data_IF_460900511465
#
_entry.id   IF_460900511465
#
_cell.length_a   1.000
_cell.length_b   1.000
_cell.length_c   1.000
_cell.angle_alpha   90.00
_cell.angle_beta   90.00
_cell.angle_gamma   90.00
#
_symmetry.space_group_name_H-M   'P 1'
#
loop_
_entity.id
_entity.type
_entity.pdbx_description
1 polymer ?
#
# COMPACT_ATOMS: atom_id res chain seq x y z
N UNK A 1 30.21 -5.19 -2.81
CA UNK A 1 28.90 -5.38 -1.99
C UNK A 1 29.30 -5.28 -0.37
N UNK A 2 28.51 -4.42 0.25
CA UNK A 2 28.16 -4.57 1.71
C UNK A 2 27.03 -5.37 2.01
N UNK A 3 27.36 -6.54 2.47
CA UNK A 3 25.89 -7.40 3.10
C UNK A 3 25.13 -6.36 4.38
N UNK A 4 24.58 -5.78 4.11
CA UNK A 4 23.31 -5.22 5.13
C UNK A 4 22.66 -6.54 5.65
N UNK A 5 22.91 -7.24 6.86
CA UNK A 5 21.80 -8.38 7.21
C UNK A 5 21.00 -6.98 7.88
N UNK A 6 19.83 -7.53 6.99
CA UNK A 6 18.59 -8.04 7.78
C UNK A 6 18.36 -8.25 9.32
N UNK A 7 18.46 -8.01 10.44
CA UNK A 7 18.17 -8.56 11.54
C UNK A 7 16.82 -9.09 11.49
N UNK A 8 16.29 -10.83 11.37
CA UNK A 8 14.94 -11.45 11.77
C UNK A 8 15.45 -11.38 13.34
N UNK A 9 14.85 -10.26 13.52
CA UNK A 9 14.09 -10.01 15.36
C UNK A 9 12.98 -10.93 15.98
N UNK A 10 13.25 -12.50 15.60
CA UNK A 10 12.64 -12.95 16.24
C UNK A 10 12.62 -12.71 17.78
N UNK A 11 11.45 -12.30 18.23
CA UNK A 11 11.11 -12.21 19.45
C UNK A 11 10.70 -13.40 19.87
N UNK A 12 10.72 -13.64 21.01
CA UNK A 12 10.61 -14.92 21.90
C UNK A 12 9.25 -14.76 22.05
N UNK A 13 7.87 -15.62 21.80
CA UNK A 13 6.82 -15.37 21.96
C UNK A 13 6.85 -16.13 23.50
N UNK A 14 6.28 -15.00 24.16
CA UNK A 14 6.22 -15.38 25.64
C UNK A 14 5.15 -16.42 26.23
N UNK A 15 5.17 -17.54 25.59
CA UNK A 15 4.28 -18.78 26.28
C UNK A 15 4.33 -18.80 28.03
N UNK A 16 3.19 -17.37 28.39
CA UNK A 16 2.79 -17.61 29.65
C UNK A 16 1.76 -18.86 30.12
N UNK A 17 2.37 -19.80 29.88
CA UNK A 17 1.87 -21.18 30.59
C UNK A 17 1.11 -21.42 32.07
N UNK A 18 0.47 -20.33 32.96
CA UNK A 18 -0.76 -19.95 33.72
C UNK A 18 -1.37 -21.32 33.97
N UNK A 19 -0.36 -21.68 35.29
CA UNK A 19 -0.62 -22.78 36.07
C UNK A 19 -2.20 -22.47 36.61
N UNK A 20 -2.98 -23.74 35.68
CA UNK A 20 -4.56 -23.81 36.26
C UNK A 20 -4.52 -24.68 37.55
N UNK A 21 -4.65 -23.96 38.91
CA UNK A 21 -4.77 -24.61 39.84
C UNK A 21 -5.76 -24.54 40.63
N UNK A 22 -6.43 -25.79 40.85
CA UNK A 22 -8.05 -25.75 41.27
C UNK A 22 -8.62 -24.86 42.11
N UNK A 23 -8.88 -23.66 42.05
CA UNK A 23 -8.93 -23.00 43.35
C UNK A 23 -10.73 -23.22 43.20
N UNK A 24 -10.70 -23.36 45.26
CA UNK A 24 -11.95 -23.90 45.41
C UNK A 24 -13.42 -22.92 45.03
N UNK A 25 -14.36 -23.76 45.62
CA UNK A 25 -15.63 -22.84 44.76
C UNK A 25 -15.86 -21.68 46.06
N UNK A 26 -15.24 -21.13 45.97
CA UNK A 26 -15.67 -20.03 46.61
C UNK A 26 -16.63 -19.09 45.34
N UNK A 27 -17.34 -18.69 45.58
CA UNK A 27 -18.98 -17.89 44.70
C UNK A 27 -18.02 -16.74 44.50
N UNK A 28 -17.72 -16.04 42.88
CA UNK A 28 -17.11 -14.95 42.22
C UNK A 28 -18.48 -14.43 42.34
N UNK A 29 -18.08 -13.07 43.30
CA UNK A 29 -19.34 -11.95 42.79
C UNK A 29 -18.59 -11.17 41.60
N UNK A 30 -19.96 -10.76 41.23
CA UNK A 30 -20.01 -9.93 39.94
C UNK A 30 -18.64 -8.80 39.91
N UNK A 31 -18.59 -8.48 41.33
CA UNK A 31 -16.69 -7.41 40.51
C UNK A 31 -15.86 -8.00 40.26
N UNK A 32 -15.51 -8.96 40.60
CA UNK A 32 -14.16 -9.99 40.55
C UNK A 32 -14.33 -10.18 39.14
N UNK A 33 -15.27 -10.62 38.27
CA UNK A 33 -15.67 -11.00 37.19
C UNK A 33 -15.55 -9.72 35.85
N UNK A 34 -15.81 -8.60 36.66
CA UNK A 34 -15.35 -7.49 36.24
C UNK A 34 -14.04 -7.05 36.33
N UNK A 35 -13.29 -7.29 36.99
CA UNK A 35 -11.98 -6.96 37.50
C UNK A 35 -11.22 -8.21 36.70
N UNK A 36 -11.75 -9.21 36.07
CA UNK A 36 -10.75 -9.88 34.99
C UNK A 36 -11.45 -9.81 33.78
N UNK A 37 -12.35 -9.50 33.44
CA UNK A 37 -12.79 -8.78 32.38
C UNK A 37 -12.05 -7.45 31.71
N UNK A 38 -11.83 -6.28 32.71
CA UNK A 38 -10.79 -5.39 32.78
C UNK A 38 -9.46 -5.78 32.10
N UNK A 39 -9.04 -7.12 33.13
CA UNK A 39 -7.42 -7.79 32.67
C UNK A 39 -7.45 -8.26 31.50
N UNK A 40 -8.51 -8.46 30.29
CA UNK A 40 -8.81 -9.10 29.41
C UNK A 40 -8.64 -8.44 28.43
N UNK A 41 -9.44 -7.51 28.61
CA UNK A 41 -9.73 -6.12 27.62
C UNK A 41 -8.36 -5.57 27.69
N UNK A 42 -7.55 -5.25 28.95
CA UNK A 42 -5.76 -4.59 29.00
C UNK A 42 -5.09 -4.80 28.06
N UNK A 43 -5.44 -6.70 28.03
CA UNK A 43 -4.44 -7.37 27.33
C UNK A 43 -4.43 -7.86 25.92
N UNK A 44 -6.02 -7.66 25.51
CA UNK A 44 -6.38 -7.37 24.15
C UNK A 44 -5.88 -6.46 23.47
N UNK A 45 -6.02 -5.16 24.30
CA UNK A 45 -5.88 -3.53 23.37
C UNK A 45 -4.25 -3.49 23.22
N UNK A 46 -3.33 -4.28 24.16
CA UNK A 46 -2.31 -4.71 24.23
C UNK A 46 -2.00 -5.62 22.86
N UNK A 47 -2.50 -6.33 22.76
CA UNK A 47 -2.56 -7.27 21.64
C UNK A 47 -3.02 -6.34 20.08
N UNK A 48 -3.84 -5.63 20.36
CA UNK A 48 -4.63 -4.81 19.14
C UNK A 48 -3.57 -3.63 18.72
N UNK A 49 -2.40 -3.03 19.65
CA UNK A 49 -0.87 -2.18 19.57
C UNK A 49 -0.24 -2.73 18.61
N UNK A 50 -0.21 -4.25 19.26
CA UNK A 50 1.40 -5.00 18.99
C UNK A 50 1.00 -5.53 17.68
N UNK A 51 -0.30 -5.49 17.19
CA UNK A 51 -0.96 -6.33 15.99
C UNK A 51 -0.34 -5.20 14.43
N UNK A 52 -1.20 -4.10 15.32
CA UNK A 52 -0.86 -2.96 14.64
C UNK A 52 0.44 -2.25 13.91
N UNK A 53 1.06 -2.35 15.18
CA UNK A 53 2.93 -1.92 14.96
C UNK A 53 3.68 -3.01 13.86
N UNK A 54 3.60 -4.43 14.46
CA UNK A 54 4.14 -5.33 13.53
C UNK A 54 3.35 -5.13 11.72
N UNK A 55 1.76 -4.78 11.56
CA UNK A 55 1.23 -3.84 10.47
C UNK A 55 2.13 -2.92 10.01
N UNK A 56 2.17 -1.85 10.10
CA UNK A 56 3.18 -0.79 10.06
C UNK A 56 4.66 -0.60 9.67
N UNK A 57 4.95 -1.98 10.09
CA UNK A 57 6.53 -2.15 9.99
C UNK A 57 6.95 -3.29 8.51
N UNK A 58 5.78 -3.73 8.16
CA UNK A 58 5.34 -4.77 7.22
C UNK A 58 5.17 -4.03 5.91
N UNK A 59 4.11 -2.94 5.94
CA UNK A 59 4.11 -2.20 5.06
C UNK A 59 5.01 -1.20 4.68
N UNK A 60 5.98 -0.84 5.73
CA UNK A 60 7.14 -0.31 5.73
C UNK A 60 8.14 -1.13 4.92
N UNK A 61 8.40 -2.47 5.24
CA UNK A 61 9.55 -3.30 4.45
C UNK A 61 8.93 -3.44 3.38
N UNK A 62 7.67 -3.38 3.05
CA UNK A 62 6.96 -3.94 1.34
C UNK A 62 7.07 -2.78 0.32
N UNK A 63 6.60 -1.43 1.10
CA UNK A 63 7.18 -0.05 0.27
C UNK A 63 8.99 -0.17 -0.44
N UNK A 64 9.92 -0.59 0.92
CA UNK A 64 11.20 -0.86 0.79
C UNK A 64 11.34 -1.70 -0.68
N UNK A 65 10.70 -2.72 -0.59
CA UNK A 65 10.76 -3.83 -1.56
C UNK A 65 10.45 -2.92 -2.97
N UNK A 66 9.28 -2.20 -3.53
CA UNK A 66 8.71 -1.83 -4.29
C UNK A 66 9.88 -0.58 -5.11
N UNK A 67 10.32 0.01 -4.38
CA UNK A 67 11.51 1.25 -4.31
C UNK A 67 12.55 -0.03 -5.14
N UNK A 68 13.18 -1.01 -4.49
CA UNK A 68 14.37 -1.86 -5.12
C UNK A 68 13.88 -2.09 -6.29
N UNK A 69 12.47 -2.96 -6.50
CA UNK A 69 12.05 -3.22 -7.88
C UNK A 69 12.43 -2.24 -8.92
N UNK A 70 11.90 -1.06 -8.52
CA UNK A 70 11.94 0.16 -9.79
C UNK A 70 13.61 1.02 -10.43
N UNK A 71 13.98 0.71 -8.57
CA UNK A 71 15.61 0.80 -8.96
C UNK A 71 16.45 -0.23 -10.18
N UNK A 72 15.98 -1.36 -9.63
CA UNK A 72 16.31 -2.70 -10.43
C UNK A 72 15.84 -2.69 -11.64
N UNK A 73 14.62 -2.29 -12.18
CA UNK A 73 13.66 -1.96 -13.53
C UNK A 73 14.56 -1.14 -14.19
N UNK A 74 14.56 0.39 -13.48
CA UNK A 74 15.64 1.35 -14.25
C UNK A 74 17.58 0.74 -14.82
N UNK A 75 17.91 0.03 -13.53
CA UNK A 75 18.95 -0.53 -14.26
C UNK A 75 18.73 -1.53 -15.47
N UNK A 76 17.67 -2.46 -15.67
CA UNK A 76 17.72 -3.79 -16.47
C UNK A 76 17.35 -2.41 -17.84
N UNK A 77 16.67 -1.35 -17.95
CA UNK A 77 16.52 -0.93 -18.91
C UNK A 77 17.63 0.05 -19.47
N UNK A 78 18.35 0.25 -18.58
CA UNK A 78 19.77 0.65 -18.80
C UNK A 78 20.70 -0.47 -19.41
N UNK A 79 20.98 -1.18 -19.00
CA UNK A 79 21.84 -2.24 -19.50
C UNK A 79 21.00 -2.86 -20.35
N UNK A 80 20.33 -2.62 -20.79
CA UNK A 80 19.41 -3.51 -22.29
C UNK A 80 19.64 -2.50 -23.28
N UNK A 81 19.62 -0.68 -23.13
CA UNK A 81 20.21 0.02 -23.57
C UNK A 81 21.32 0.05 -24.17
N UNK A 82 22.20 -0.33 -23.33
CA UNK A 82 23.39 -0.63 -23.34
C UNK A 82 23.89 -1.74 -24.13
N UNK A 83 23.61 -2.93 -24.28
CA UNK A 83 23.25 -3.82 -24.76
C UNK A 83 22.87 -3.77 -26.67
N UNK A 84 21.70 -3.09 -26.58
CA UNK A 84 21.23 -2.87 -28.11
C UNK A 84 22.52 -1.69 -28.57
N UNK A 85 23.27 -0.58 -27.95
CA UNK A 85 24.17 -0.09 -28.19
C UNK A 85 25.77 -0.72 -28.50
N UNK A 86 25.84 -1.61 -27.89
CA UNK A 86 27.17 -2.70 -27.93
C UNK A 86 26.95 -3.21 -29.27
N UNK A 87 25.62 -3.95 -29.29
CA UNK A 87 25.63 -4.83 -30.76
C UNK A 87 25.59 -3.80 -32.02
N UNK A 88 25.52 -2.21 -32.43
CA UNK A 88 25.73 -1.20 -33.10
C UNK A 88 27.32 -1.35 -33.21
N UNK A 89 27.78 -1.12 -31.84
CA UNK A 89 29.36 -0.71 -32.03
C UNK A 89 30.56 -2.02 -32.48
N UNK A 90 29.48 -3.14 -32.28
CA UNK A 90 30.45 -4.25 -32.73
C UNK A 90 30.45 -4.28 -34.21
N UNK A 91 29.21 -4.13 -34.73
CA UNK A 91 28.83 -4.45 -36.05
C UNK A 91 29.83 -3.77 -36.84
N UNK A 92 29.84 -2.06 -36.70
CA UNK A 92 30.53 -0.72 -37.24
C UNK A 92 31.69 -0.89 -36.94
N UNK A 93 32.53 -1.88 -36.17
CA UNK A 93 33.82 -2.44 -35.91
C UNK A 93 34.08 -3.27 -36.43
N UNK A 94 33.44 -4.45 -36.41
CA UNK A 94 33.69 -5.51 -37.46
C UNK A 94 33.75 -5.54 -38.99
N UNK A 95 32.81 -4.25 -39.76
CA UNK A 95 33.01 -3.53 -40.55
C UNK A 95 34.32 -2.63 -41.40
N UNK A 96 35.04 -2.03 -40.01
CA UNK A 96 36.15 -1.43 -40.01
C UNK A 96 37.04 -2.52 -39.78
N UNK A 97 37.45 -3.31 -39.30
CA UNK A 97 38.28 -4.64 -39.07
C UNK A 97 38.26 -5.21 -40.39
N UNK A 98 37.24 -5.76 -41.01
CA UNK A 98 37.11 -6.38 -42.58
C UNK A 98 38.36 -5.34 -43.52
N UNK A 99 37.09 -3.82 -43.73
CA UNK A 99 37.78 -2.99 -44.96
C UNK A 99 39.42 -2.65 -44.14
N UNK A 100 39.78 -2.78 -43.34
CA UNK A 100 41.67 -2.33 -42.82
C UNK A 100 42.20 -3.83 -43.24
N UNK A 101 41.67 -4.85 -42.54
CA UNK A 101 42.32 -6.61 -43.07
C UNK A 101 42.47 -6.59 -44.51
N UNK A 102 41.15 -5.83 -45.70
CA UNK A 102 41.65 -6.01 -47.07
C UNK A 102 42.56 -4.82 -47.49
N UNK A 103 42.29 -3.75 -47.35
CA UNK A 103 43.34 -2.86 -47.33
C UNK A 103 44.56 -3.17 -46.89
N UNK A 104 45.23 -3.73 -45.78
CA UNK A 104 46.56 -4.18 -45.74
C UNK A 104 46.75 -5.32 -46.57
N UNK A 105 45.86 -6.48 -46.61
CA UNK A 105 46.04 -7.16 -47.43
C UNK A 105 46.53 -6.91 -48.79
N UNK A 106 46.08 -5.57 -49.30
CA UNK A 106 46.14 -5.53 -51.05
C UNK A 106 47.41 -4.53 -50.57
N UNK A 107 47.85 -3.67 -50.03
CA UNK A 107 49.04 -3.50 -49.68
C UNK A 107 50.25 -4.48 -49.79
N UNK A 108 50.31 -5.00 -48.33
CA UNK A 108 50.90 -6.69 -48.81
C UNK A 108 51.05 -7.13 -49.97
N UNK A 109 49.90 -7.46 -50.66
CA UNK A 109 49.76 -7.71 -51.92
C UNK A 109 50.84 -7.02 -53.16
N UNK A 110 50.75 -5.52 -53.43
CA UNK A 110 51.41 -4.91 -53.67
C UNK A 110 52.91 -4.71 -53.64
N UNK A 111 53.08 -4.13 -52.28
CA UNK A 111 54.76 -4.75 -51.47
C UNK A 111 55.22 -6.11 -52.37
N UNK A 112 54.32 -7.49 -52.50
CA UNK A 112 54.82 -8.50 -52.15
C UNK A 112 55.03 -8.87 -54.16
N UNK A 113 54.10 -8.08 -54.81
CA UNK A 113 54.09 -8.35 -56.56
C UNK A 113 55.13 -7.66 -57.12
N UNK A 114 54.88 -6.08 -56.87
CA UNK A 114 55.36 -4.80 -57.44
C UNK A 114 56.52 -4.37 -56.66
N UNK A 115 56.62 -4.79 -55.64
CA UNK A 115 57.74 -4.79 -54.56
C UNK A 115 58.82 -5.92 -54.02
N UNK A 116 59.52 -6.59 -55.50
CA UNK A 116 60.46 -7.45 -55.43
C UNK A 116 61.18 -6.56 -55.39
N UNK A 117 62.01 -7.25 -54.59
CA UNK A 117 63.15 -6.57 -53.65
C UNK A 117 64.02 -5.14 -54.32
N UNK A 118 64.42 -5.45 -55.62
CA UNK A 118 64.99 -4.64 -56.04
C UNK A 118 63.87 -3.05 -56.46
N UNK A 119 62.72 -3.69 -56.43
CA UNK A 119 61.84 -2.29 -57.15
C UNK A 119 61.42 -1.26 -56.00
N UNK A 120 61.49 -1.47 -54.53
CA UNK A 120 61.48 -0.74 -53.40
C UNK A 120 62.66 0.31 -53.61
N UNK A 121 64.12 -0.42 -53.85
CA UNK A 121 65.14 -0.13 -53.66
C UNK A 121 65.48 1.08 -54.52
N UNK A 122 65.31 1.15 -55.74
CA UNK A 122 65.11 1.40 -56.90
C UNK A 122 63.91 2.53 -56.84
N UNK A 123 63.21 2.51 -56.51
CA UNK A 123 62.65 3.67 -56.34
C UNK A 123 63.31 4.46 -55.16
N UNK A 124 64.01 4.18 -54.28
CA UNK A 124 64.86 5.10 -53.55
C UNK A 124 66.06 5.32 -54.35
N UNK A 125 66.69 4.51 -55.11
CA UNK A 125 67.88 4.93 -55.87
C UNK A 125 67.60 6.04 -56.88
N UNK A 126 66.32 6.31 -57.68
CA UNK A 126 65.87 6.53 -58.59
C UNK A 126 65.19 7.59 -57.81
N UNK A 127 65.48 8.20 -56.87
CA UNK A 127 65.16 9.40 -56.30
C UNK A 127 65.55 11.12 -56.96
N UNK A 128 64.84 11.92 -56.86
CA UNK A 128 65.45 12.78 -57.50
C UNK A 128 66.27 13.94 -56.56
N UNK A 129 67.11 13.65 -55.62
CA UNK A 129 67.73 13.77 -54.67
C UNK A 129 67.62 13.40 -53.31
N UNK A 130 69.69 13.42 -52.80
CA UNK A 130 69.06 12.70 -51.47
C UNK A 130 68.04 13.13 -50.32
N UNK A 131 67.20 14.49 -50.30
CA UNK A 131 66.32 14.62 -49.80
C UNK A 131 64.76 13.93 -50.01
N UNK A 132 65.23 13.44 -51.50
CA UNK A 132 64.40 12.98 -51.83
C UNK A 132 63.77 11.82 -51.51
N UNK A 133 64.63 10.76 -51.16
CA UNK A 133 65.29 9.37 -50.57
C UNK A 133 65.03 9.61 -49.67
N UNK A 134 65.30 10.08 -48.78
CA UNK A 134 65.13 10.63 -47.54
C UNK A 134 63.91 10.63 -47.34
N UNK A 135 63.12 11.74 -47.74
CA UNK A 135 61.47 12.12 -47.95
C UNK A 135 60.60 10.81 -48.15
N UNK A 136 61.18 9.90 -49.24
CA UNK A 136 60.35 8.65 -49.29
C UNK A 136 60.44 7.59 -48.24
N UNK A 137 61.40 7.42 -48.05
CA UNK A 137 61.84 6.46 -46.27
C UNK A 137 61.08 6.96 -45.48
N UNK A 138 60.82 8.10 -45.24
CA UNK A 138 60.46 9.12 -43.75
C UNK A 138 58.49 8.51 -44.33
N UNK A 139 58.05 8.74 -45.58
CA UNK A 139 56.65 8.21 -45.90
C UNK A 139 56.51 7.36 -46.00
N UNK A 140 57.54 6.15 -46.34
CA UNK A 140 56.88 4.85 -45.95
C UNK A 140 56.95 4.42 -44.41
N UNK A 141 58.15 4.87 -43.28
CA UNK A 141 58.23 4.53 -42.07
C UNK A 141 56.83 5.38 -41.55
N UNK A 142 56.31 5.91 -41.90
CA UNK A 142 54.95 6.90 -41.15
C UNK A 142 53.91 5.99 -41.87
N UNK A 143 53.84 5.44 -42.74
CA UNK A 143 52.28 4.71 -43.22
C UNK A 143 52.74 3.17 -42.24
N UNK A 144 53.95 2.67 -42.25
CA UNK A 144 53.44 1.87 -41.84
C UNK A 144 53.79 1.51 -40.13
N UNK A 145 54.29 2.68 -39.86
CA UNK A 145 53.73 3.13 -38.27
C UNK A 145 52.10 3.53 -38.19
N UNK A 146 51.86 3.93 -38.75
CA UNK A 146 50.33 4.50 -38.89
C UNK A 146 48.94 3.25 -39.22
N UNK A 147 49.82 2.05 -40.30
CA UNK A 147 49.11 0.93 -40.04
C UNK A 147 49.45 -0.30 -38.67
N UNK A 148 50.61 -0.10 -38.34
CA UNK A 148 50.60 -0.68 -37.13
C UNK A 148 49.87 -0.09 -35.92
N UNK A 149 49.97 1.22 -35.67
CA UNK A 149 48.54 2.32 -34.39
C UNK A 149 47.32 1.41 -34.76
N UNK A 150 46.41 1.81 -36.18
CA UNK A 150 45.45 1.39 -36.86
C UNK A 150 45.02 -0.38 -35.97
N UNK A 151 45.83 -0.87 -36.15
CA UNK A 151 45.68 -2.33 -35.66
C UNK A 151 46.00 -2.84 -34.08
N UNK A 152 46.95 -1.89 -33.61
CA UNK A 152 47.01 -2.09 -32.14
C UNK A 152 45.52 -1.27 -31.70
N UNK A 153 44.97 -0.17 -32.03
CA UNK A 153 43.84 0.15 -31.29
C UNK A 153 42.64 -0.93 -31.96
N UNK A 154 42.87 -1.48 -32.96
CA UNK A 154 41.60 -1.94 -33.49
C UNK A 154 41.42 -3.71 -32.51
N UNK A 155 42.66 -3.87 -32.16
CA UNK A 155 42.46 -5.12 -30.89
C UNK A 155 42.29 -4.44 -29.85
N UNK A 156 42.78 -3.57 -29.50
CA UNK A 156 42.11 -3.23 -27.70
C UNK A 156 40.67 -2.28 -28.27
N UNK A 157 40.15 -2.04 -28.72
CA UNK A 157 38.76 -1.72 -29.46
C UNK A 157 38.14 -3.01 -29.36
N UNK A 158 37.97 -4.06 -29.75
CA UNK A 158 37.86 -5.27 -29.71
C UNK A 158 37.57 -5.83 -28.56
N UNK A 159 38.96 -5.82 -27.62
CA UNK A 159 39.25 -5.96 -26.81
C UNK A 159 38.11 -6.13 -25.46
N UNK A 160 38.22 -4.19 -25.68
CA UNK A 160 37.44 -3.46 -24.88
C UNK A 160 35.78 -3.48 -24.83
N UNK A 161 35.59 -4.12 -26.09
CA UNK A 161 33.79 -4.45 -26.69
C UNK A 161 33.50 -5.40 -26.28
N UNK A 162 34.37 -6.81 -26.01
CA UNK A 162 34.26 -8.37 -25.78
C UNK A 162 33.68 -7.76 -24.25
N UNK A 163 34.93 -7.09 -23.40
CA UNK A 163 34.89 -7.46 -22.09
C UNK A 163 33.33 -6.30 -21.62
N UNK A 164 33.47 -5.15 -21.98
CA UNK A 164 32.03 -4.56 -21.70
C UNK A 164 30.33 -5.24 -22.09
N UNK A 165 30.19 -6.26 -23.48
CA UNK A 165 29.50 -7.35 -23.79
C UNK A 165 29.67 -8.59 -22.42
N UNK A 166 30.26 -8.78 -22.08
CA UNK A 166 30.66 -10.02 -20.52
C UNK A 166 30.15 -9.00 -19.64
N UNK A 167 30.36 -7.74 -19.07
CA UNK A 167 30.09 -6.82 -18.11
C UNK A 167 28.58 -6.67 -18.34
N UNK A 168 28.12 -6.31 -19.10
CA UNK A 168 26.52 -6.25 -19.56
C UNK A 168 25.76 -7.28 -18.83
N UNK A 169 25.82 -8.47 -20.00
CA UNK A 169 25.32 -9.72 -19.52
C UNK A 169 25.76 -10.29 -18.33
N UNK A 170 26.81 -10.05 -17.17
CA UNK A 170 26.85 -10.87 -16.20
C UNK A 170 25.58 -9.57 -15.49
N UNK A 171 26.20 -8.43 -15.89
CA UNK A 171 24.90 -7.20 -15.14
C UNK A 171 23.65 -7.22 -15.10
N UNK A 172 22.71 -7.86 -16.31
CA UNK A 172 21.99 -8.50 -16.78
C UNK A 172 21.28 -9.82 -16.50
N UNK A 173 21.82 -10.68 -15.66
CA UNK A 173 21.69 -12.06 -15.42
C UNK A 173 21.71 -11.71 -13.47
N UNK A 174 22.80 -11.05 -12.97
CA UNK A 174 22.48 -10.44 -11.68
C UNK A 174 21.34 -9.78 -11.44
N UNK A 175 20.79 -8.57 -12.43
CA UNK A 175 20.05 -7.77 -12.00
C UNK A 175 17.95 -8.98 -12.27
N UNK A 176 18.30 -9.65 -12.99
CA UNK A 176 17.10 -10.50 -13.26
C UNK A 176 17.05 -11.97 -12.37
N UNK A 177 18.06 -12.14 -11.58
CA UNK A 177 18.05 -12.89 -10.08
C UNK A 177 17.69 -12.02 -8.84
N UNK A 178 18.21 -10.93 -9.37
CA UNK A 178 17.91 -9.92 -7.90
C UNK A 178 16.04 -9.36 -7.76
N UNK A 179 15.74 -9.20 -9.35
CA UNK A 179 14.57 -9.27 -9.01
C UNK A 179 12.96 -10.00 -9.46
N UNK A 180 14.11 -11.64 -9.39
CA UNK A 180 13.25 -12.56 -8.93
C UNK A 180 13.02 -12.99 -7.28
N UNK A 181 14.54 -12.86 -6.74
CA UNK A 181 14.51 -12.74 -4.82
C UNK A 181 13.71 -11.83 -4.67
N UNK A 182 13.34 -10.56 -4.77
CA UNK A 182 12.77 -9.91 -4.41
C UNK A 182 11.03 -10.12 -4.98
N UNK A 183 10.67 -10.55 -5.90
CA UNK A 183 9.20 -10.87 -6.26
C UNK A 183 9.00 -12.07 -5.02
N UNK A 184 9.66 -13.20 -4.76
CA UNK A 184 9.57 -13.96 -3.86
C UNK A 184 9.56 -13.29 -2.68
N UNK A 185 10.62 -12.22 -2.52
CA UNK A 185 10.35 -11.89 -0.68
C UNK A 185 9.04 -11.03 -0.93
N UNK A 186 8.46 -10.44 -1.60
CA UNK A 186 7.29 -9.20 -2.20
C UNK A 186 5.75 -10.81 -1.47
N UNK A 187 6.19 -11.51 -2.09
CA UNK A 187 5.13 -12.75 -2.18
C UNK A 187 4.81 -13.00 -0.75
N UNK A 188 5.94 -13.27 0.10
CA UNK A 188 5.97 -13.87 1.68
C UNK A 188 5.91 -12.51 2.60
N UNK A 189 6.08 -11.23 2.39
CA UNK A 189 5.59 -9.92 3.14
C UNK A 189 3.71 -9.73 2.61
N UNK A 190 3.33 -9.90 1.42
CA UNK A 190 1.73 -10.25 1.26
C UNK A 190 1.14 -11.33 2.09
N UNK A 191 1.99 -12.30 1.86
CA UNK A 191 1.14 -12.97 2.68
C UNK A 191 1.16 -13.02 4.30
N UNK A 192 1.97 -12.29 4.88
CA UNK A 192 1.99 -12.04 6.32
C UNK A 192 1.06 -10.87 6.33
N UNK A 193 1.15 -9.80 5.60
CA UNK A 193 -0.16 -8.64 5.81
C UNK A 193 -1.37 -9.26 5.54
N UNK A 194 -1.81 -10.29 4.76
CA UNK A 194 -3.20 -11.25 4.97
C UNK A 194 -3.40 -11.62 6.63
N UNK A 195 -2.24 -12.37 7.24
CA UNK A 195 -2.28 -12.96 8.22
C UNK A 195 -2.60 -12.16 9.24
N UNK A 196 -1.93 -11.13 9.20
CA UNK A 196 -1.71 -10.20 10.03
C UNK A 196 -3.11 -9.26 10.01
N UNK A 197 -3.74 -9.03 9.24
CA UNK A 197 -5.01 -8.49 8.91
C UNK A 197 -5.91 -8.92 9.34
N UNK A 198 -5.81 -10.75 9.09
CA UNK A 198 -6.83 -11.47 9.84
C UNK A 198 -6.66 -11.71 11.22
N UNK A 199 -5.42 -11.72 11.91
CA UNK A 199 -5.24 -11.65 13.17
C UNK A 199 -5.63 -9.74 14.12
N UNK A 200 -5.79 -9.12 13.34
CA UNK A 200 -6.01 -8.28 13.89
C UNK A 200 -7.81 -7.88 13.88
N UNK A 201 -8.45 -8.86 12.72
CA UNK A 201 -9.81 -8.51 12.83
C UNK A 201 -10.45 -9.32 13.68
N UNK A 202 -9.98 -10.94 13.81
CA UNK A 202 -9.90 -11.53 15.46
C UNK A 202 -9.66 -10.65 16.65
N UNK A 203 -8.52 -9.89 16.98
CA UNK A 203 -8.42 -9.36 18.07
C UNK A 203 -9.06 -8.17 18.36
N UNK A 204 -9.81 -7.79 17.45
CA UNK A 204 -10.96 -6.62 17.08
C UNK A 204 -12.33 -7.01 17.76
N UNK A 205 -12.48 -8.60 16.92
CA UNK A 205 -13.41 -9.28 17.40
C UNK A 205 -13.74 -9.93 18.93
N UNK A 206 -12.37 -10.46 19.36
CA UNK A 206 -12.14 -10.75 21.10
C UNK A 206 -12.54 -9.65 21.57
N UNK A 207 -12.22 -8.41 21.61
CA UNK A 207 -12.58 -7.57 22.32
C UNK A 207 -13.82 -6.29 22.30
N UNK A 208 -14.22 -6.72 20.99
CA UNK A 208 -15.65 -6.32 21.16
C UNK A 208 -15.95 -7.58 22.03
N UNK A 209 -16.41 -8.64 21.95
CA UNK A 209 -16.97 -9.61 22.65
C UNK A 209 -16.71 -9.49 24.43
N UNK A 210 -15.50 -9.19 24.98
CA UNK A 210 -15.31 -8.61 26.11
C UNK A 210 -15.65 -7.50 26.59
N UNK A 211 -15.72 -6.65 25.93
CA UNK A 211 -16.47 -4.92 26.45
C UNK A 211 -17.73 -5.28 26.60
N UNK A 212 -18.57 -6.05 25.36
CA UNK A 212 -20.20 -6.63 25.91
C UNK A 212 -20.12 -7.00 26.75
N UNK A 213 -19.24 -8.56 27.44
CA UNK A 213 -19.53 -9.05 28.20
C UNK A 213 -19.52 -8.36 29.61
N UNK A 214 -18.16 -7.53 29.50
CA UNK A 214 -18.08 -6.47 31.02
C UNK A 214 -19.41 -5.68 31.21
N UNK A 215 -20.33 -5.10 30.04
CA UNK A 215 -21.53 -4.39 29.93
C UNK A 215 -21.91 -5.05 30.48
N UNK A 216 -22.49 -6.37 30.09
CA UNK A 216 -23.60 -7.02 30.84
C UNK A 216 -23.51 -7.82 32.51
N UNK A 217 -22.07 -7.41 32.69
CA UNK A 217 -21.88 -7.95 34.15
C UNK A 217 -22.15 -6.06 35.12
N UNK A 218 -21.65 -5.53 34.83
CA UNK A 218 -22.32 -4.05 35.30
C UNK A 218 -23.86 -3.89 35.02
N UNK A 219 -24.65 -4.37 34.20
CA UNK A 219 -25.89 -4.36 34.44
C UNK A 219 -26.77 -4.98 35.34
N UNK A 220 -25.71 -6.34 35.37
CA UNK A 220 -26.38 -7.38 36.41
C UNK A 220 -25.77 -7.08 37.62
N UNK A 221 -24.89 -6.44 38.11
CA UNK A 221 -24.52 -5.15 38.71
C UNK A 221 -25.31 -4.51 39.76
N UNK A 222 -25.80 -3.55 38.52
CA UNK A 222 -26.76 -2.69 39.27
C UNK A 222 -27.78 -3.23 39.53
N UNK A 223 -28.63 -4.36 38.70
CA UNK A 223 -29.75 -4.65 38.98
C UNK A 223 -29.77 -5.52 40.49
N UNK A 224 -28.76 -5.98 40.51
CA UNK A 224 -28.64 -6.81 42.35
C UNK A 224 -28.66 -5.62 43.33
N UNK A 225 -27.88 -4.66 42.70
CA UNK A 225 -27.68 -3.22 43.91
C UNK A 225 -29.51 -2.50 43.98
N UNK A 226 -29.95 -2.47 43.22
CA UNK A 226 -31.89 -2.12 43.32
C UNK A 226 -32.34 -3.02 43.94
N UNK A 227 -31.97 -4.00 43.90
CA UNK A 227 -33.16 -5.42 44.15
C UNK A 227 -32.60 -5.37 46.11
N UNK A 228 -31.30 -5.31 45.95
CA UNK A 228 -31.01 -5.20 47.52
C UNK A 228 -31.47 -4.01 48.27
N UNK A 229 -31.50 -3.09 47.85
CA UNK A 229 -32.08 -1.51 48.37
C UNK A 229 -33.44 -2.05 48.69
N UNK A 230 -34.43 -2.05 47.65
CA UNK A 230 -35.95 -2.56 47.51
C UNK A 230 -35.64 -3.39 48.60
N UNK A 231 -34.93 -4.43 49.08
CA UNK A 231 -35.50 -5.40 50.30
C UNK A 231 -35.17 -4.84 51.68
N UNK A 232 -33.73 -3.87 51.48
CA UNK A 232 -34.01 -3.46 53.06
C UNK A 232 -34.45 -1.84 53.09
N UNK A 233 -35.68 -1.40 51.73
CA UNK A 233 -36.12 -0.64 52.36
C UNK A 233 -37.96 -0.76 52.87
N UNK A 234 -37.77 -2.11 52.37
CA UNK A 234 -39.14 -3.30 52.96
C UNK A 234 -38.66 -3.07 54.35
N UNK A 235 -37.36 -4.15 54.81
CA UNK A 235 -37.11 -4.29 56.08
C UNK A 235 -37.48 -3.14 56.98
N UNK A 236 -36.56 -1.78 56.26
CA UNK A 236 -36.72 -0.89 57.22
C UNK A 236 -38.27 -0.31 57.69
N UNK A 237 -39.52 -0.49 56.50
CA UNK A 237 -40.75 -0.62 56.57
C UNK A 237 -41.58 -1.36 57.41
N UNK A 238 -40.91 -2.94 57.68
CA UNK A 238 -41.77 -3.58 57.93
C UNK A 238 -41.05 -3.55 59.95
N UNK A 239 -39.71 -2.79 59.95
CA UNK A 239 -39.01 -2.81 62.12
C UNK A 239 -39.94 -1.33 62.29
N UNK A 240 -40.25 -0.57 61.23
CA UNK A 240 -41.20 0.85 61.71
C UNK A 240 -42.49 0.27 62.42
N UNK A 241 -43.26 -0.34 61.63
CA UNK A 241 -44.87 -0.96 61.61
C UNK A 241 -44.62 -1.91 63.09
N UNK A 242 -43.32 -3.10 63.00
CA UNK A 242 -43.16 -3.49 64.21
C UNK A 242 -43.22 -2.32 65.49
N UNK A 243 -42.25 -1.76 65.28
CA UNK A 243 -41.97 -0.71 66.30
C UNK A 243 -43.53 -0.31 67.48
N UNK A 244 -44.31 0.49 66.16
CA UNK A 244 -45.71 1.25 66.70
C UNK A 244 -47.03 0.11 67.35
N UNK A 245 -46.53 -0.66 66.65
CA UNK A 245 -48.17 -1.68 67.91
C UNK A 245 -47.46 -2.10 69.29
N UNK A 246 -46.23 -1.33 69.87
CA UNK A 246 -46.51 -1.50 71.10
C UNK A 246 -47.00 -0.09 72.00
N UNK A 247 -46.86 0.78 71.56
CA UNK A 247 -47.35 2.17 72.50
C UNK A 247 -49.06 2.50 72.61
N UNK A 248 -50.07 1.74 71.78
CA UNK A 248 -51.17 1.87 71.86
C UNK A 248 -51.91 1.19 72.88
N UNK A 249 -51.93 1.75 74.13
CA UNK A 249 -52.56 1.33 75.20
C UNK A 249 -52.59 2.38 76.77
N UNK A 250 -53.27 3.12 76.53
CA UNK A 250 -54.05 3.99 76.81
C UNK A 250 -54.50 4.74 77.24
N UNK A 251 -55.67 5.66 77.75
CA UNK A 251 -56.49 6.90 77.44
C UNK A 251 -56.96 7.64 75.98
N UNK A 252 -58.30 7.63 75.75
CA UNK A 252 -59.38 8.67 76.23
C UNK A 252 -59.74 9.62 77.12
N UNK A 253 -60.62 10.35 77.06
CA UNK A 253 -61.15 11.20 75.75
C UNK A 253 -61.09 12.66 77.01
N UNK A 254 -61.44 13.42 75.62
CA UNK A 254 -62.32 14.85 75.03
C UNK A 254 -61.91 16.13 75.91
N UNK A 255 -61.43 17.21 75.28
CA UNK A 255 -62.93 18.02 74.69
C UNK A 255 -62.59 19.57 73.74
N UNK A 256 -63.45 19.41 72.53
CA UNK A 256 -64.00 20.75 72.14
C UNK A 256 -62.88 21.80 71.52
N UNK A 257 -63.53 22.60 70.37
CA UNK A 257 -63.51 23.35 69.56
C UNK A 257 -62.84 24.73 70.37
N UNK A 258 -61.76 25.69 68.99
CA UNK A 258 -61.45 26.32 67.94
C UNK A 258 -60.41 27.18 67.59
N UNK A 259 -59.77 27.93 66.85
CA UNK A 259 -60.52 28.38 65.47
C UNK A 259 -59.32 28.77 64.69
N UNK A 260 -59.25 28.32 63.62
CA UNK A 260 -59.79 30.10 62.55
C UNK A 260 -58.26 30.68 61.83
N UNK A 261 -57.90 30.39 60.69
CA UNK A 261 -57.27 31.47 59.92
C UNK A 261 -55.45 31.76 60.42
N UNK A 262 -54.38 32.02 59.39
CA UNK A 262 -54.61 32.74 58.13
C UNK A 262 -53.17 31.84 57.73
N UNK A 263 -53.05 31.85 55.82
CA UNK A 263 -52.62 31.71 55.16
C UNK A 263 -51.20 33.18 54.37
N UNK A 264 -50.38 33.04 53.96
CA UNK A 264 -50.15 31.67 53.07
C UNK A 264 -48.09 31.46 52.30
N UNK A 265 -48.25 30.79 51.68
CA UNK A 265 -47.27 30.90 50.65
C UNK A 265 -46.09 29.43 50.60
N UNK A 266 -45.26 29.66 49.36
CA UNK A 266 -44.14 28.49 48.68
C UNK A 266 -43.98 27.32 49.54
N UNK A 267 -43.40 26.08 48.48
CA UNK A 267 -43.63 26.17 47.07
C UNK A 267 -43.96 24.83 46.44
N UNK A 268 -44.35 24.81 45.39
CA UNK A 268 -44.05 23.67 44.27
C UNK A 268 -43.73 22.46 44.19
N UNK A 269 -44.93 22.08 43.51
CA UNK A 269 -44.99 20.63 42.20
C UNK A 269 -44.12 20.30 41.54
N UNK A 270 -43.98 19.23 41.25
CA UNK A 270 -44.46 17.70 41.37
C UNK A 270 -43.66 16.49 40.02
N UNK A 271 -43.89 15.36 40.90
CA UNK A 271 -44.16 13.76 39.95
C UNK A 271 -44.37 12.98 40.69
N UNK A 272 -45.03 11.66 40.55
CA UNK A 272 -45.20 11.04 38.92
C UNK A 272 -46.04 9.92 39.12
N UNK A 273 -47.11 9.52 38.20
CA UNK A 273 -47.57 8.52 38.30
C UNK A 273 -48.12 7.84 36.44
N UNK A 274 -47.33 6.50 36.34
CA UNK A 274 -47.76 6.21 34.56
C UNK A 274 -48.20 4.90 34.74
N UNK A 275 -48.68 4.61 33.87
CA UNK A 275 -49.01 3.00 34.33
C UNK A 275 -50.04 2.70 32.57
N UNK A 276 -49.24 1.27 31.94
CA UNK A 276 -49.83 0.78 30.54
C UNK A 276 -49.80 1.46 29.39
N UNK A 277 -50.06 0.79 28.16
CA UNK A 277 -49.39 -0.61 27.94
C UNK A 277 -49.68 -0.90 26.49
N UNK A 278 -48.81 -1.76 25.61
CA UNK A 278 -49.53 -2.87 24.19
C UNK A 278 -49.89 -1.50 23.41
N UNK A 279 -49.34 -2.14 21.99
CA UNK A 279 -49.08 -3.68 21.02
C UNK A 279 -48.87 -3.69 19.94
N UNK A 280 -47.88 -4.35 18.68
CA UNK A 280 -47.64 -5.00 17.79
C UNK A 280 -47.42 -4.30 16.62
N UNK A 281 -47.14 -4.84 15.32
CA UNK A 281 -45.96 -4.30 14.66
C UNK A 281 -46.97 -4.33 12.97
N UNK A 282 -46.56 -3.79 12.03
CA UNK A 282 -47.39 -4.51 10.53
C UNK A 282 -45.95 -4.46 9.08
N UNK A 283 -46.24 -5.15 7.95
CA UNK A 283 -45.54 -5.35 7.27
C UNK A 283 -46.25 -4.93 5.45
N UNK A 284 -45.69 -5.11 4.33
CA UNK A 284 -44.27 -5.60 4.13
C UNK A 284 -44.68 -5.76 2.32
N UNK A 285 -44.02 -6.96 1.79
CA UNK A 285 -43.65 -7.10 0.28
C UNK A 285 -43.26 -6.44 -1.27
N UNK A 286 -42.29 -6.75 -1.59
CA UNK A 286 -41.87 -6.75 -2.83
C UNK A 286 -42.49 -7.49 -4.66
N UNK A 287 -42.08 -7.17 -5.55
CA UNK A 287 -42.65 -7.46 -6.74
C UNK A 287 -41.50 -7.26 -8.15
N UNK A 288 -41.57 -8.00 -9.17
CA UNK A 288 -40.52 -8.21 -10.01
C UNK A 288 -40.94 -7.77 -11.62
N UNK A 289 -40.42 -7.71 -12.28
CA UNK A 289 -40.03 -7.38 -13.90
C UNK A 289 -41.23 -7.22 -15.00
N UNK A 290 -40.95 -7.10 -16.29
CA UNK A 290 -40.05 -6.41 -17.02
C UNK A 290 -40.44 -5.60 -18.04
N UNK A 291 -39.86 -4.85 -19.02
CA UNK A 291 -39.65 -5.22 -20.32
C UNK A 291 -39.61 -3.30 -20.97
N UNK A 292 -38.90 -2.79 -21.59
CA UNK A 292 -38.47 -2.45 -23.24
C UNK A 292 -39.02 -1.23 -23.38
N UNK A 293 -38.57 -0.69 -24.09
CA UNK A 293 -38.64 0.21 -25.44
C UNK A 293 -38.24 1.72 -25.79
N UNK A 294 -37.69 2.18 -26.53
CA UNK A 294 -37.49 3.39 -27.83
C UNK A 294 -37.88 4.50 -26.95
N UNK A 295 -36.12 5.29 -28.19
CA UNK A 295 -36.49 6.20 -28.39
C UNK A 295 -37.34 7.58 -28.70
N UNK A 296 -36.87 9.02 -27.97
CA UNK A 296 -37.34 9.85 -28.45
C UNK A 296 -37.10 11.44 -27.18
N UNK A 297 -36.64 12.28 -28.36
CA UNK A 297 -36.38 13.29 -27.10
C UNK A 297 -37.27 14.35 -27.29
N UNK A 298 -37.40 14.90 -25.98
CA UNK A 298 -36.75 16.67 -25.98
C UNK A 298 -37.50 17.44 -24.25
N UNK A 299 -36.76 18.25 -24.28
CA UNK A 299 -36.43 19.45 -23.38
C UNK A 299 -36.59 19.95 -21.53
N UNK A 300 -36.12 20.75 -21.51
CA UNK A 300 -35.97 21.44 -20.28
C UNK A 300 -34.42 21.19 -19.31
N UNK A 301 -34.14 21.96 -18.94
CA UNK A 301 -33.41 21.78 -17.45
C UNK A 301 -33.61 21.60 -16.42
N UNK A 302 -33.87 21.02 -15.37
CA UNK A 302 -33.81 20.72 -13.83
C UNK A 302 -32.84 20.83 -13.20
N UNK A 303 -32.57 21.45 -11.91
CA UNK A 303 -31.70 21.63 -11.04
C UNK A 303 -31.29 19.92 -10.89
N UNK A 304 -30.05 19.68 -10.56
CA UNK A 304 -29.20 18.23 -10.53
C UNK A 304 -29.72 17.59 -9.38
N UNK A 305 -30.84 16.99 -9.14
CA UNK A 305 -31.02 16.03 -8.25
C UNK A 305 -29.56 15.26 -8.39
N UNK A 306 -29.00 14.69 -7.10
CA UNK A 306 -27.97 13.97 -7.11
C UNK A 306 -28.16 12.50 -7.17
N UNK A 307 -27.38 11.89 -8.54
CA UNK A 307 -27.19 11.08 -9.00
C UNK A 307 -26.80 10.35 -8.19
N UNK A 308 -27.31 8.88 -7.90
CA UNK A 308 -26.39 7.73 -6.54
C UNK A 308 -24.90 8.04 -7.64
N UNK A 309 -23.69 7.31 -6.72
CA UNK A 309 -22.49 7.78 -7.04
C UNK A 309 -22.71 6.02 -8.07
N UNK A 310 -21.97 6.35 -9.16
CA UNK A 310 -21.81 5.31 -10.18
C UNK A 310 -20.83 4.44 -9.73
N UNK A 311 -21.79 3.09 -9.49
CA UNK A 311 -20.66 1.87 -8.74
C UNK A 311 -20.07 1.07 -9.81
N UNK A 312 -19.08 0.48 -9.18
CA UNK A 312 -18.05 -0.76 -10.26
C UNK A 312 -18.06 -2.22 -8.85
N UNK A 313 -17.76 -3.21 -10.45
CA UNK A 313 -17.39 -4.13 -9.73
C UNK A 313 -15.81 -4.62 -9.52
N UNK A 314 -15.04 -3.26 -9.80
CA UNK A 314 -13.93 -3.01 -9.89
C UNK A 314 -13.23 -3.16 -8.25
N UNK A 315 -12.19 -3.86 -8.03
CA UNK A 315 -11.58 -4.16 -7.16
C UNK A 315 -10.90 -2.86 -6.36
N UNK A 316 -10.15 -2.29 -7.24
CA UNK A 316 -9.60 -1.35 -7.13
C UNK A 316 -10.09 0.15 -6.35
N UNK A 317 -11.36 0.29 -7.14
CA UNK A 317 -12.31 1.31 -6.94
C UNK A 317 -12.92 1.17 -5.76
N UNK A 318 -13.12 -0.38 -5.15
CA UNK A 318 -14.02 -0.69 -4.06
C UNK A 318 -12.83 -0.72 -3.00
N UNK A 319 -11.49 -0.53 -3.14
CA UNK A 319 -10.91 -0.33 -1.93
C UNK A 319 -10.54 0.94 -1.60
N UNK A 320 -10.54 1.25 -2.71
CA UNK A 320 -9.95 3.41 -2.25
C UNK A 320 -11.32 4.06 -1.82
N UNK A 321 -12.57 3.37 -2.34
CA UNK A 321 -13.71 3.88 -1.35
C UNK A 321 -14.04 3.46 0.06
N UNK A 322 -12.90 2.41 0.37
CA UNK A 322 -13.36 2.03 1.14
C UNK A 322 -12.38 2.41 2.21
N UNK A 323 -10.96 2.49 1.53
CA UNK A 323 -9.57 3.58 2.53
C UNK A 323 -10.36 5.37 2.48
N UNK A 324 -10.81 5.59 1.51
CA UNK A 324 -11.55 7.25 1.89
C UNK A 324 -12.19 6.98 2.95
N UNK A 325 -13.61 5.85 2.77
CA UNK A 325 -14.58 5.81 4.14
C UNK A 325 -13.88 6.06 5.82
N UNK A 326 -12.95 4.88 5.44
CA UNK A 326 -12.40 4.69 6.86
C UNK A 326 -11.78 6.25 7.62
N UNK A 327 -11.38 6.99 6.38
CA UNK A 327 -10.63 8.28 6.53
C UNK A 327 -11.75 9.82 6.89
N UNK A 328 -12.84 9.05 6.66
CA UNK A 328 -14.10 10.25 6.88
C UNK A 328 -14.17 11.17 5.66
N UNK A 329 -13.50 10.68 4.61
CA UNK A 329 -14.08 11.31 3.52
C UNK A 329 -14.80 10.92 2.49
N UNK A 330 -15.96 11.26 1.33
CA UNK A 330 -16.64 10.91 0.43
C UNK A 330 -16.48 10.05 0.00
N UNK A 331 -17.17 8.79 -0.76
CA UNK A 331 -16.50 8.36 -1.61
C UNK A 331 -17.14 8.80 -3.24
N UNK A 332 -15.91 8.23 -3.79
CA UNK A 332 -16.28 8.91 -5.40
C UNK A 332 -17.04 8.05 -6.12
N UNK A 333 -17.36 8.43 -7.25
CA UNK A 333 -17.89 7.71 -8.54
C UNK A 333 -17.29 7.45 -9.43
N UNK A 334 -17.59 6.07 -9.81
CA UNK A 334 -16.96 5.53 -11.03
C UNK A 334 -16.90 5.96 -12.50
N UNK A 335 -15.94 6.06 -12.88
CA UNK A 335 -16.02 6.99 -14.46
C UNK A 335 -15.49 6.27 -15.32
N UNK A 336 -16.04 5.94 -16.78
CA UNK A 336 -15.71 4.83 -17.58
C UNK A 336 -15.06 5.30 -18.14
N UNK A 337 -15.33 7.25 -18.87
CA UNK A 337 -13.91 7.50 -19.50
C UNK A 337 -12.60 7.59 -18.41
N UNK A 338 -12.48 7.92 -17.47
CA UNK A 338 -11.54 7.75 -16.76
C UNK A 338 -11.03 6.53 -16.38
N UNK A 339 -11.38 5.48 -16.77
CA UNK A 339 -10.91 3.92 -17.02
C UNK A 339 -10.55 3.99 -17.87
N UNK A 340 -10.97 4.19 -19.33
CA UNK A 340 -10.46 4.12 -20.66
C UNK A 340 -9.59 5.04 -21.01
N UNK A 341 -9.15 5.92 -20.08
CA UNK A 341 -8.06 6.83 -20.16
C UNK A 341 -6.78 5.81 -19.73
N UNK A 342 -7.35 5.63 -18.24
CA UNK A 342 -6.28 4.96 -17.70
C UNK A 342 -6.04 3.66 -18.03
N UNK A 343 -6.64 3.20 -18.71
CA UNK A 343 -6.36 1.47 -19.38
C UNK A 343 -5.08 2.00 -20.84
N UNK A 344 -5.70 2.89 -21.58
CA UNK A 344 -4.79 3.39 -22.67
C UNK A 344 -3.37 3.91 -22.40
N UNK A 345 -3.31 4.63 -20.79
CA UNK A 345 -2.10 5.16 -20.48
C UNK A 345 -1.17 4.26 -19.58
N UNK A 346 -1.87 2.55 -18.93
CA UNK A 346 -0.96 1.47 -18.71
C UNK A 346 -0.85 0.67 -20.02
N UNK A 347 -1.04 0.36 -21.04
CA UNK A 347 -0.72 -0.28 -22.00
C UNK A 347 0.47 0.30 -23.04
N UNK A 348 0.61 2.10 -22.34
CA UNK A 348 2.20 2.59 -22.75
C UNK A 348 3.25 2.38 -21.77
N UNK A 349 3.03 1.85 -20.85
CA UNK A 349 3.82 2.17 -20.06
C UNK A 349 4.82 0.65 -19.97
N UNK A 350 4.68 -0.07 -21.16
CA UNK A 350 5.85 -1.39 -21.54
C UNK A 350 6.95 -1.85 -20.88
N UNK A 351 7.68 -2.40 -20.63
CA UNK A 351 9.42 -2.20 -20.24
C UNK A 351 9.27 -1.31 -18.85
N UNK A 352 8.45 -1.45 -18.14
CA UNK A 352 8.14 -0.57 -17.07
C UNK A 352 8.52 1.48 -17.03
N UNK A 353 8.34 1.58 -18.23
CA UNK A 353 8.89 2.88 -18.73
C UNK A 353 7.95 3.88 -18.02
N UNK A 354 8.03 4.82 -16.84
CA UNK A 354 6.83 6.12 -16.31
C UNK A 354 7.27 7.32 -17.76
N UNK A 355 5.73 7.25 -17.85
CA UNK A 355 6.07 8.84 -19.60
C UNK A 355 6.46 10.18 -18.16
N UNK A 356 7.42 10.76 -18.97
CA UNK A 356 7.35 11.80 -18.36
C UNK A 356 7.06 13.50 -18.04
N UNK A 357 5.64 12.68 -18.59
CA UNK A 357 5.06 14.17 -17.82
C UNK A 357 4.30 13.80 -16.77
N UNK A 358 4.01 12.27 -16.26
CA UNK A 358 3.54 12.37 -14.94
C UNK A 358 3.94 12.74 -13.84
N UNK A 359 4.98 13.03 -13.58
CA UNK A 359 5.57 14.28 -12.01
C UNK A 359 4.94 15.77 -12.41
N UNK A 360 3.99 15.86 -13.39
CA UNK A 360 3.13 17.05 -13.53
C UNK A 360 2.00 17.04 -13.41
N UNK A 361 1.72 15.83 -13.19
CA UNK A 361 0.05 14.99 -13.32
C UNK A 361 -0.45 14.91 -11.65
N UNK A 362 -1.57 16.29 -10.90
CA UNK A 362 -2.36 15.41 -9.85
C UNK A 362 -3.34 14.95 -10.25
N UNK A 363 -3.61 14.61 -11.17
CA UNK A 363 -5.13 13.38 -11.25
C UNK A 363 -4.51 12.21 -11.88
N UNK A 364 -3.48 11.89 -11.56
CA UNK A 364 -2.58 10.44 -12.12
C UNK A 364 -1.79 9.74 -11.16
N UNK A 365 -2.26 8.54 -10.41
CA UNK A 365 -1.44 7.65 -9.94
C UNK A 365 -0.96 6.11 -10.87
N UNK A 366 0.44 5.84 -10.15
CA UNK A 366 0.48 4.51 -11.18
C UNK A 366 0.96 3.89 -10.05
N UNK A 367 0.81 2.30 -10.69
CA UNK A 367 1.63 1.44 -9.45
C UNK A 367 1.97 -0.04 -10.39
N UNK A 368 3.16 -0.38 -10.26
CA UNK A 368 4.43 -1.39 -11.39
C UNK A 368 4.59 -2.45 -10.16
N UNK A 369 3.76 -4.25 -10.37
CA UNK A 369 3.98 -5.53 -9.93
C UNK A 369 3.40 -5.53 -9.23
N UNK A 370 1.84 -4.68 -9.09
CA UNK A 370 0.99 -4.88 -8.07
C UNK A 370 -0.24 -5.71 -8.62
N UNK A 371 -1.25 -6.25 -7.68
CA UNK A 371 -2.36 -6.97 -8.00
C UNK A 371 -3.74 -5.82 -7.66
N UNK A 372 -4.36 -5.58 -8.39
CA UNK A 372 -5.82 -4.47 -8.57
C UNK A 372 -6.42 -4.68 -7.08
N UNK A 373 -6.73 -3.89 -6.47
CA UNK A 373 -7.84 -4.03 -4.99
C UNK A 373 -6.69 -3.62 -4.08
N UNK A 374 -6.64 -4.04 -2.75
CA UNK A 374 -6.47 -3.63 -1.58
C UNK A 374 -5.33 -3.58 -1.57
N UNK A 375 -4.17 -4.64 -2.11
CA UNK A 375 -2.72 -4.63 -2.33
C UNK A 375 -2.36 -3.29 -2.93
N UNK A 376 -2.49 -2.91 -3.55
CA UNK A 376 -2.24 -1.11 -4.41
C UNK A 376 -2.85 -0.29 -3.99
N UNK A 377 -4.43 -0.40 -3.33
CA UNK A 377 -4.42 0.60 -2.60
C UNK A 377 -3.59 0.91 -1.16
N UNK A 378 -3.56 0.00 -0.30
CA UNK A 378 -2.85 0.31 0.74
C UNK A 378 -1.24 0.73 0.65
N UNK A 379 -0.92 0.60 -0.32
CA UNK A 379 0.56 0.46 -0.84
C UNK A 379 0.86 2.30 -0.94
N UNK A 380 0.10 2.58 -2.20
CA UNK A 380 0.10 4.36 -2.41
C UNK A 380 -0.14 4.88 -1.05
N UNK A 381 -1.29 4.17 0.15
CA UNK A 381 -1.46 5.18 0.93
C UNK A 381 -0.36 5.08 2.15
N UNK A 382 0.06 4.36 2.43
CA UNK A 382 1.84 4.27 3.05
C UNK A 382 3.04 4.15 2.57
N UNK A 383 2.77 4.82 1.56
CA UNK A 383 4.05 5.14 0.87
C UNK A 383 4.97 6.19 1.35
N UNK A 384 6.03 6.35 1.13
CA UNK A 384 7.11 7.25 2.05
C UNK A 384 7.96 7.92 0.65
N UNK A 385 9.18 9.32 1.14
CA UNK A 385 9.66 9.30 -0.10
C UNK A 385 9.78 9.48 -1.87
N UNK A 386 8.46 9.57 -2.18
CA UNK A 386 8.06 9.83 -3.09
C UNK A 386 8.84 11.05 -3.45
N UNK A 387 8.88 11.18 -5.26
CA UNK A 387 9.28 12.77 -5.60
C UNK A 387 8.24 13.68 -5.80
N UNK A 388 7.75 14.11 -4.68
CA UNK A 388 6.51 14.86 -4.78
C UNK A 388 6.50 15.81 -3.69
N UNK A 389 6.05 17.19 -2.92
CA UNK A 389 6.39 18.11 -2.52
C UNK A 389 5.83 17.94 -1.09
N UNK A 390 5.34 16.77 -0.92
CA UNK A 390 4.84 16.30 0.36
C UNK A 390 5.61 15.18 0.94
N UNK A 391 6.25 14.55 0.05
CA UNK A 391 6.81 12.98 0.08
C UNK A 391 5.65 12.29 0.06
N UNK A 392 4.42 12.39 -0.15
CA UNK A 392 3.78 11.14 0.15
C UNK A 392 2.45 11.25 -1.21
N UNK A 393 2.73 11.71 -2.47
CA UNK A 393 1.88 12.21 -3.68
C UNK A 393 1.00 10.88 -4.09
N UNK A 394 1.38 9.79 -3.81
CA UNK A 394 0.13 9.03 -4.33
C UNK A 394 -1.19 8.66 -2.83
N UNK A 395 -0.86 8.76 -1.86
CA UNK A 395 -1.55 8.89 -0.69
C UNK A 395 -2.14 10.15 -0.86
N UNK A 396 -1.28 10.81 -1.20
CA UNK A 396 -2.21 12.90 -1.49
C UNK A 396 -3.14 13.05 -2.44
N UNK A 397 -3.19 11.96 -3.55
CA UNK A 397 -4.10 11.67 -4.17
C UNK A 397 -5.29 11.24 -3.99
N UNK A 398 -4.68 9.71 -3.26
CA UNK A 398 -5.99 8.53 -2.43
C UNK A 398 -7.08 9.90 -1.40
N UNK A 399 -6.19 10.56 -0.76
CA UNK A 399 -7.07 11.18 0.43
C UNK A 399 -7.37 12.56 0.10
N UNK A 400 -7.17 12.92 -1.30
CA UNK A 400 -7.80 13.99 -1.99
C UNK A 400 -9.34 14.28 -1.69
N UNK A 401 -9.68 15.47 -1.23
CA UNK A 401 -10.98 15.86 -0.07
C UNK A 401 -11.83 16.33 -1.69
N UNK A 402 -11.35 17.10 -2.86
CA UNK A 402 -11.73 18.15 -3.89
C UNK A 402 -12.02 16.38 -5.35
N UNK A 403 -11.84 15.00 -4.69
CA UNK A 403 -11.64 14.16 -5.80
C UNK A 403 -13.00 13.89 -5.69
N UNK A 404 -14.26 13.76 -6.82
CA UNK A 404 -15.56 12.80 -7.32
C UNK A 404 -15.89 11.76 -7.81
N UNK A 405 -14.63 12.14 -8.80
CA UNK A 405 -14.57 10.52 -9.58
C UNK A 405 -13.31 9.84 -9.84
N UNK A 406 -13.05 8.49 -10.49
CA UNK A 406 -12.19 8.06 -10.26
C UNK A 406 -12.37 6.61 -11.54
N UNK A 407 -11.09 6.70 -12.49
CA UNK A 407 -11.10 5.37 -13.09
C UNK A 407 -9.85 4.63 -12.93
N UNK A 408 -9.85 3.31 -12.81
CA UNK A 408 -9.17 2.28 -12.59
C UNK A 408 -8.82 1.49 -14.18
N UNK A 409 -7.09 1.22 -14.70
CA UNK A 409 -7.00 1.14 -16.03
C UNK A 409 -5.85 0.46 -15.54
N UNK A 410 -5.56 -1.12 -16.79
CA UNK A 410 -4.42 -1.86 -16.14
C UNK A 410 -3.63 -2.43 -17.30
N UNK A 411 -2.75 -3.08 -17.27
CA UNK A 411 -1.84 -3.19 -18.33
C UNK A 411 -0.81 -4.64 -17.99
N UNK A 412 -1.40 -5.74 -17.81
CA UNK A 412 0.02 -6.99 -17.21
C UNK A 412 -0.38 -6.68 -15.73
N UNK A 413 1.20 -6.00 -15.16
CA UNK A 413 1.16 -5.48 -13.59
C UNK A 413 1.13 -4.31 -13.32
N UNK A 414 1.05 -3.17 -14.61
CA UNK A 414 0.86 -2.24 -14.40
C UNK A 414 -0.74 -1.62 -13.59
N UNK A 415 -0.69 -0.86 -13.20
CA UNK A 415 -1.65 -0.48 -12.35
C UNK A 415 -1.90 1.55 -13.07
N UNK A 416 -2.79 2.06 -13.50
CA UNK A 416 -3.22 3.64 -13.71
C UNK A 416 -4.73 3.94 -12.81
N UNK A 417 -4.04 4.37 -12.16
CA UNK A 417 -5.43 5.25 -11.71
C UNK A 417 -5.77 7.10 -12.12
N UNK A 418 -6.86 7.30 -12.66
CA UNK A 418 -7.09 8.49 -13.68
C UNK A 418 -8.37 8.98 -12.32
N UNK A 419 -7.96 10.67 -11.84
CA UNK A 419 -9.60 11.54 -11.07
C UNK A 419 -9.94 12.49 -11.50
N UNK A 420 -10.90 12.69 -11.17
CA UNK A 420 -11.31 14.09 -11.38
C UNK A 420 -12.51 14.18 -10.52
#
# INVERSE_FOLDING_TARGET
MKKKSLSLLIVSLLTVTGTLTPIQAMAETTDKKIEQQDKEISALKEKQQGVSAQITTLEEEIASIYDKGIELNRQKTTLTQESKQLKKDIAALDVRINKRTEAIQNQGRNVQVNGQGTQILDMILNSESISDAVGRVQAISSILSANNNLVKQQKEDKKLVETKKAEVQTNLAAVEEATKQLETEKESLVAKQADLNVLKAEVDSETAGAESSKNELLKQQQQTLKDQLAKEAKQKEEKKVASSSTEEKNTTPTETTTETATAPAASDVPKESESSSSEQPNSGNASTDPGNTGTGSSETPTDPTPTPPSTSADATFQALNALRTANGLNPVSWDAGLAAAASGRAAMMQDYQIPSDHWNRGDEVIAFMFAPGNSVIMAWYNETNMVSPSGTGHRDWEMNPSMTRVGFGYAGDVIVGHSA
#
